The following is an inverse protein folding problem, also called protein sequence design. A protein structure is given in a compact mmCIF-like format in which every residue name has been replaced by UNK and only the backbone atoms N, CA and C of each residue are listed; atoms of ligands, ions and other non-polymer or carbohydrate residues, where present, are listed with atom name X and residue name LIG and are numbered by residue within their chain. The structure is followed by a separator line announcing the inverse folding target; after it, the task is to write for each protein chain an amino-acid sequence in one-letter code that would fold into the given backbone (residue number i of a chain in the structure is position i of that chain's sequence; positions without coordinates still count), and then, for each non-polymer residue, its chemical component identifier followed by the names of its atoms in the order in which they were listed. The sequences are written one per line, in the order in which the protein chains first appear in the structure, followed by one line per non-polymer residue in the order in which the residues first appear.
data_IF_868846223773
#
_entry.id   IF_868846223773
#
_cell.length_a   1.000
_cell.length_b   1.000
_cell.length_c   1.000
_cell.angle_alpha   90.00
_cell.angle_beta   90.00
_cell.angle_gamma   90.00
#
_symmetry.space_group_name_H-M   'P 1'
#
loop_
_entity.id
_entity.type
_entity.pdbx_description
1 polymer ?
#
# COMPACT_ATOMS: atom_id res chain seq x y z
N UNK A 1 -34.79 -14.78 4.32
CA UNK A 1 -34.46 -14.10 5.33
C UNK A 1 -33.50 -12.33 4.59
N UNK A 2 -34.08 -11.54 3.66
CA UNK A 2 -33.81 -10.41 3.24
C UNK A 2 -32.24 -9.45 3.68
N UNK A 3 -31.56 -9.83 3.43
CA UNK A 3 -30.25 -8.84 3.90
C UNK A 3 -30.59 -7.40 3.33
N UNK A 4 -31.19 -6.62 4.47
CA UNK A 4 -31.20 -5.03 4.60
C UNK A 4 -29.89 -4.34 4.19
N UNK A 5 -28.68 -4.97 4.68
CA UNK A 5 -27.13 -3.97 4.38
C UNK A 5 -26.98 -4.76 3.53
N UNK A 6 -26.87 -5.67 2.47
CA UNK A 6 -26.63 -6.30 1.00
C UNK A 6 -27.16 -4.78 0.07
N UNK A 7 -26.04 -4.09 -0.35
CA UNK A 7 -26.10 -2.78 -1.94
C UNK A 7 -25.82 -4.16 -2.67
N UNK A 8 -26.83 -4.29 -3.56
CA UNK A 8 -26.83 -5.30 -4.65
C UNK A 8 -25.35 -4.40 -5.61
N UNK A 9 -24.52 -5.44 -5.42
CA UNK A 9 -23.06 -4.99 -5.77
C UNK A 9 -23.08 -3.59 -7.00
N UNK A 10 -22.27 -2.11 -6.71
CA UNK A 10 -21.99 -1.52 -6.88
C UNK A 10 -20.63 -1.41 -8.89
N UNK A 11 -21.50 -2.01 -9.64
CA UNK A 11 -20.99 -1.86 -10.92
C UNK A 11 -20.08 -0.85 -11.48
N UNK A 12 -19.03 -0.73 -11.51
CA UNK A 12 -18.51 0.25 -12.01
C UNK A 12 -18.60 0.45 -13.68
N UNK A 13 -19.43 1.58 -13.93
CA UNK A 13 -19.16 1.77 -15.37
C UNK A 13 -18.53 3.23 -16.12
N UNK A 14 -17.40 2.46 -16.96
CA UNK A 14 -16.76 3.73 -17.27
C UNK A 14 -17.15 4.42 -18.33
N UNK A 15 -17.47 5.81 -17.74
CA UNK A 15 -18.08 6.61 -18.09
C UNK A 15 -17.27 7.95 -19.48
N UNK A 16 -17.17 7.45 -20.46
CA UNK A 16 -16.67 8.12 -21.36
C UNK A 16 -15.92 10.02 -21.12
N UNK A 17 -17.25 10.30 -20.03
CA UNK A 17 -16.63 11.70 -19.88
C UNK A 17 -15.36 11.85 -18.83
N UNK A 18 -15.02 10.51 -18.95
CA UNK A 18 -13.98 10.68 -17.65
C UNK A 18 -12.32 10.52 -19.10
N UNK A 19 -12.63 11.05 -19.93
CA UNK A 19 -11.70 11.56 -21.25
C UNK A 19 -11.89 12.88 -21.38
N UNK A 20 -12.80 13.51 -21.04
CA UNK A 20 -12.49 14.99 -20.97
C UNK A 20 -11.23 15.37 -20.44
N UNK A 21 -11.00 16.77 -21.43
CA UNK A 21 -9.94 17.45 -20.94
C UNK A 21 -9.25 17.59 -19.88
N UNK A 22 -10.19 18.03 -18.61
CA UNK A 22 -10.23 17.92 -17.42
C UNK A 22 -9.60 17.19 -16.52
N UNK A 23 -9.57 15.74 -17.46
CA UNK A 23 -9.59 14.43 -16.57
C UNK A 23 -7.69 14.04 -16.80
N UNK A 24 -7.14 15.15 -17.84
CA UNK A 24 -5.79 14.51 -18.89
C UNK A 24 -4.31 14.59 -17.91
N UNK A 25 -4.78 14.89 -16.87
CA UNK A 25 -3.40 15.23 -15.80
C UNK A 25 -3.82 13.97 -15.18
N UNK A 26 -4.96 13.23 -14.78
CA UNK A 26 -5.31 11.83 -14.05
C UNK A 26 -4.70 11.00 -15.11
N UNK A 27 -4.71 11.03 -15.90
CA UNK A 27 -4.62 10.27 -17.46
C UNK A 27 -2.74 9.38 -17.41
N UNK A 28 -2.26 11.01 -17.02
CA UNK A 28 -1.26 10.88 -17.34
C UNK A 28 -0.23 10.59 -15.74
N UNK A 29 -1.04 10.57 -15.09
CA UNK A 29 -0.52 10.15 -13.79
C UNK A 29 -1.07 8.40 -13.66
N UNK A 30 -2.25 7.78 -14.49
CA UNK A 30 -2.56 6.39 -14.20
C UNK A 30 -1.18 5.96 -15.30
N UNK A 31 -0.62 6.91 -16.84
CA UNK A 31 0.14 6.10 -17.63
C UNK A 31 1.46 6.17 -16.58
N UNK A 32 2.00 7.14 -16.21
CA UNK A 32 2.89 7.06 -15.45
C UNK A 32 3.28 5.83 -14.10
N UNK A 33 2.01 5.62 -13.69
CA UNK A 33 2.16 4.28 -12.84
C UNK A 33 2.24 2.86 -13.52
N UNK A 34 1.57 3.03 -14.79
CA UNK A 34 1.56 1.95 -15.78
C UNK A 34 3.20 1.40 -15.89
N UNK A 35 3.98 3.01 -16.39
CA UNK A 35 5.17 2.85 -17.16
C UNK A 35 6.16 2.37 -15.74
N UNK A 36 5.76 2.80 -14.38
CA UNK A 36 6.82 2.50 -13.44
C UNK A 36 6.31 0.95 -12.78
N UNK A 37 5.08 0.39 -12.99
CA UNK A 37 4.74 -1.09 -13.00
C UNK A 37 5.62 -2.17 -13.78
N UNK A 38 6.42 -1.40 -15.02
CA UNK A 38 7.32 -2.27 -15.63
C UNK A 38 8.58 -1.42 -15.36
N UNK A 39 9.16 -0.13 -14.57
CA UNK A 39 10.39 -0.89 -14.34
C UNK A 39 11.27 -1.26 -13.30
N UNK A 40 12.34 -1.67 -13.54
CA UNK A 40 13.01 -2.98 -12.87
C UNK A 40 12.64 -1.88 -10.28
N UNK A 41 12.36 -2.90 -10.08
CA UNK A 41 12.48 -2.11 -8.88
C UNK A 41 13.50 -1.69 -8.13
N UNK A 42 14.38 -1.98 -8.20
CA UNK A 42 15.77 -1.76 -7.79
C UNK A 42 16.18 0.16 -7.85
N UNK A 43 15.66 0.09 -9.10
CA UNK A 43 15.61 1.23 -9.55
C UNK A 43 14.74 2.14 -9.55
N UNK A 44 13.39 1.50 -9.49
CA UNK A 44 11.74 2.59 -8.96
C UNK A 44 12.16 2.66 -7.20
N UNK A 45 12.40 1.94 -6.39
CA UNK A 45 13.02 2.12 -5.13
C UNK A 45 14.30 2.73 -4.64
N UNK A 46 14.90 3.20 -5.77
CA UNK A 46 16.01 4.25 -5.37
C UNK A 46 15.43 5.30 -5.71
N UNK A 47 14.69 5.59 -6.10
CA UNK A 47 13.55 7.07 -6.89
C UNK A 47 12.91 7.19 -5.48
N UNK A 48 12.13 5.99 -5.11
CA UNK A 48 10.76 6.14 -4.37
C UNK A 48 12.01 7.03 -2.76
N UNK A 49 13.02 6.17 -2.40
CA UNK A 49 13.52 6.46 -1.19
C UNK A 49 13.94 8.14 -1.57
N UNK A 50 14.38 8.63 -2.80
CA UNK A 50 14.82 9.89 -2.89
C UNK A 50 13.29 10.54 -3.19
N UNK A 51 12.43 10.65 -3.31
CA UNK A 51 11.04 11.26 -3.42
C UNK A 51 11.07 11.28 -1.81
N UNK A 52 10.76 9.69 -1.08
CA UNK A 52 10.48 9.70 0.33
C UNK A 52 11.07 10.80 1.29
N UNK A 53 12.33 10.68 1.12
CA UNK A 53 13.28 11.98 1.80
C UNK A 53 13.05 13.02 1.28
N UNK A 54 12.44 13.37 0.25
CA UNK A 54 12.35 14.75 -0.04
C UNK A 54 11.29 15.33 0.75
N UNK A 55 10.30 14.00 0.22
CA UNK A 55 8.91 14.81 1.32
C UNK A 55 9.35 14.97 2.57
N UNK A 56 9.61 14.08 3.45
CA UNK A 56 9.91 13.98 5.14
C UNK A 56 10.61 14.94 5.21
N UNK A 57 11.88 15.65 4.59
CA UNK A 57 12.30 17.04 4.75
C UNK A 57 11.79 18.29 4.54
N UNK A 58 10.71 17.85 3.54
CA UNK A 58 10.11 19.13 3.68
C UNK A 58 9.18 19.35 4.59
N UNK A 59 8.15 18.44 4.95
CA UNK A 59 7.05 18.21 5.61
C UNK A 59 8.00 18.25 6.97
N UNK A 60 8.76 17.94 7.46
CA UNK A 60 9.54 18.12 8.64
C UNK A 60 10.09 19.84 8.92
N UNK A 61 10.22 20.34 7.60
CA UNK A 61 11.11 21.87 7.98
C UNK A 61 9.75 22.65 8.10
N UNK A 62 8.61 22.01 7.38
CA UNK A 62 7.01 23.05 7.29
C UNK A 62 6.73 22.52 8.79
N UNK A 63 6.87 21.59 9.69
CA UNK A 63 6.59 21.65 10.22
C UNK A 63 4.59 20.74 10.22
N UNK A 64 4.72 20.06 8.81
CA UNK A 64 3.40 19.62 8.96
C UNK A 64 2.53 18.36 9.71
N UNK A 65 0.80 18.73 8.91
CA UNK A 65 0.57 17.69 10.28
C UNK A 65 0.88 16.10 10.41
N UNK A 66 1.22 15.87 9.00
CA UNK A 66 1.53 13.89 8.56
C UNK A 66 2.44 13.44 9.60
N UNK A 67 3.80 14.93 9.49
CA UNK A 67 5.05 14.85 10.61
C UNK A 67 4.62 14.58 11.67
N UNK A 68 4.59 16.12 11.95
CA UNK A 68 3.81 16.01 13.78
C UNK A 68 3.35 14.56 14.52
N UNK A 69 2.18 14.32 13.61
CA UNK A 69 1.17 13.36 14.29
C UNK A 69 2.49 12.11 14.26
N UNK A 70 3.17 11.66 12.81
CA UNK A 70 3.57 10.84 12.86
C UNK A 70 4.75 10.78 14.84
N UNK A 71 5.86 11.69 14.83
CA UNK A 71 6.41 12.13 15.47
C UNK A 71 5.80 11.70 17.08
N UNK A 72 4.59 12.60 17.17
CA UNK A 72 3.46 12.47 18.87
C UNK A 72 3.23 10.81 19.25
N UNK A 73 2.74 10.06 18.14
CA UNK A 73 1.98 8.54 17.90
C UNK A 73 3.86 8.11 18.38
N UNK A 74 4.68 8.19 17.86
CA UNK A 74 5.80 7.18 18.53
C UNK A 74 6.44 7.83 19.77
N UNK A 75 6.15 8.92 20.22
CA UNK A 75 6.70 9.50 21.49
C UNK A 75 5.70 8.61 22.50
N UNK A 76 4.24 8.15 22.04
CA UNK A 76 3.57 7.81 23.11
C UNK A 76 3.67 6.70 23.17
N UNK A 77 3.51 5.78 22.03
CA UNK A 77 3.90 4.44 21.72
C UNK A 77 4.90 3.90 22.23
N UNK A 78 6.03 4.44 21.89
CA UNK A 78 7.69 4.09 22.19
C UNK A 78 8.15 5.43 23.11
N UNK A 79 7.78 5.30 24.43
CA UNK A 79 8.70 6.39 25.18
C UNK A 79 9.82 5.72 25.61
N UNK A 80 10.46 5.20 25.92
CA UNK A 80 12.11 4.50 25.89
C UNK A 80 13.07 4.88 24.63
N UNK A 81 12.36 4.81 23.48
CA UNK A 81 12.78 5.29 22.23
C UNK A 81 13.82 6.90 22.22
N UNK A 82 15.00 6.93 21.80
CA UNK A 82 15.61 7.92 22.02
C UNK A 82 14.90 8.95 20.42
N UNK A 83 15.01 10.50 20.16
CA UNK A 83 14.69 11.02 19.30
C UNK A 83 14.95 10.40 18.30
N UNK A 84 16.71 10.52 18.11
CA UNK A 84 17.30 10.00 16.78
C UNK A 84 16.25 8.72 16.66
N UNK A 85 16.08 8.00 17.51
CA UNK A 85 15.17 6.63 16.77
C UNK A 85 14.04 6.78 15.90
N UNK A 86 13.11 7.65 16.64
CA UNK A 86 11.65 7.99 16.23
C UNK A 86 12.17 8.92 15.02
N UNK A 87 12.76 10.05 15.11
CA UNK A 87 13.40 10.53 13.59
C UNK A 87 13.41 9.65 12.65
N UNK A 88 14.54 9.08 12.65
CA UNK A 88 14.89 7.55 11.69
C UNK A 88 13.62 6.70 11.14
N UNK A 89 12.82 6.26 12.06
CA UNK A 89 11.49 5.61 12.03
C UNK A 89 10.76 6.22 11.52
N UNK A 90 10.36 7.61 11.28
CA UNK A 90 9.46 8.78 10.62
C UNK A 90 10.23 9.13 9.63
N UNK A 91 11.44 9.16 9.17
CA UNK A 91 12.00 9.26 7.83
C UNK A 91 12.16 7.72 7.01
N UNK A 92 12.10 6.75 7.49
CA UNK A 92 11.80 5.29 6.77
C UNK A 92 9.75 5.43 6.56
N UNK A 93 9.17 5.64 7.53
CA UNK A 93 7.99 5.49 7.43
C UNK A 93 7.63 6.56 5.71
N UNK A 94 7.99 7.57 5.64
CA UNK A 94 7.77 8.48 4.21
C UNK A 94 8.72 7.56 2.93
N UNK A 95 9.54 7.04 3.05
CA UNK A 95 10.65 6.25 2.29
C UNK A 95 9.41 5.38 2.17
N UNK A 96 8.80 4.60 2.91
CA UNK A 96 8.21 3.35 2.32
C UNK A 96 6.87 3.89 1.90
N UNK A 97 5.98 4.92 2.19
CA UNK A 97 5.11 4.76 1.86
C UNK A 97 5.25 5.45 0.14
N UNK A 98 6.14 6.50 -0.10
CA UNK A 98 6.85 6.60 -1.37
C UNK A 98 6.78 5.19 -2.38
N UNK A 99 7.88 4.72 -1.64
CA UNK A 99 7.93 2.94 -2.28
C UNK A 99 6.82 2.41 -2.62
N UNK A 100 5.64 2.28 -1.72
CA UNK A 100 3.97 2.09 -2.12
C UNK A 100 3.33 2.74 -2.79
N UNK A 101 3.28 4.14 -3.06
CA UNK A 101 2.87 4.81 -3.95
C UNK A 101 2.85 5.02 -5.27
N UNK A 102 4.45 4.55 -5.91
CA UNK A 102 5.15 4.03 -6.90
C UNK A 102 5.05 2.57 -7.38
N UNK A 103 4.76 1.67 -6.57
CA UNK A 103 4.14 0.85 -6.69
C UNK A 103 2.99 0.25 -6.85
N UNK A 104 1.74 1.32 -6.87
CA UNK A 104 0.61 0.58 -7.19
C UNK A 104 0.11 0.16 -8.39
N UNK A 105 0.59 0.81 -9.04
CA UNK A 105 0.46 0.21 -10.61
C UNK A 105 1.23 -1.17 -10.94
N UNK A 106 2.27 -1.42 -9.61
CA UNK A 106 2.67 -2.88 -10.31
C UNK A 106 1.46 -3.72 -9.49
N UNK A 107 0.97 -3.26 -8.35
CA UNK A 107 -0.07 -4.03 -8.21
C UNK A 107 -1.35 -3.99 -8.90
N UNK A 108 -1.74 -3.30 -9.83
CA UNK A 108 -2.83 -3.34 -10.27
C UNK A 108 -2.76 -3.87 -11.48
N UNK A 109 -1.29 -4.44 -12.38
CA UNK A 109 -1.21 -4.59 -13.90
C UNK A 109 -0.99 -5.49 -13.63
N UNK A 110 0.37 -5.55 -12.97
CA UNK A 110 0.75 -7.12 -13.04
C UNK A 110 0.43 -8.41 -12.23
N UNK A 111 0.66 -9.56 -13.64
CA UNK A 111 -0.34 -10.85 -13.05
C UNK A 111 0.54 -11.64 -11.45
N UNK A 112 -1.07 -12.07 -11.27
CA UNK A 112 -0.45 -12.43 -9.40
C UNK A 112 0.89 -13.32 -9.44
N UNK A 113 1.20 -14.75 -10.47
CA UNK A 113 2.28 -15.02 -10.12
C UNK A 113 3.90 -14.40 -9.90
N UNK A 114 3.92 -12.98 -10.17
CA UNK A 114 4.95 -12.07 -10.13
C UNK A 114 5.01 -11.13 -8.39
N UNK A 115 3.27 -10.71 -8.18
CA UNK A 115 3.33 -10.34 -6.99
C UNK A 115 3.73 -11.64 -6.12
N UNK A 116 3.06 -13.01 -6.06
CA UNK A 116 3.83 -13.75 -5.76
C UNK A 116 5.20 -13.83 -4.96
N UNK A 117 5.63 -13.58 -5.74
CA UNK A 117 7.06 -13.82 -6.00
C UNK A 117 8.55 -13.02 -5.38
N UNK A 118 7.22 -11.50 -4.83
CA UNK A 118 7.47 -10.44 -4.37
C UNK A 118 7.18 -10.27 -3.08
N UNK A 119 6.07 -11.43 -2.77
CA UNK A 119 5.68 -11.34 -0.96
C UNK A 119 6.06 -12.70 -0.39
N UNK A 120 7.15 -12.52 1.02
CA UNK A 120 6.99 -13.74 2.13
C UNK A 120 5.79 -13.88 2.89
N UNK A 121 5.41 -14.81 3.06
CA UNK A 121 4.51 -14.89 4.07
C UNK A 121 5.33 -15.62 4.89
N UNK A 122 5.03 -15.14 6.45
CA UNK A 122 4.84 -16.37 7.62
C UNK A 122 4.10 -16.45 8.36
N UNK A 123 4.34 -17.60 8.90
CA UNK A 123 2.35 -17.99 9.27
C UNK A 123 1.95 -18.68 8.59
N UNK A 124 1.91 -18.64 7.39
CA UNK A 124 0.44 -19.07 6.41
C UNK A 124 0.25 -20.41 6.63
N UNK A 125 0.92 -21.62 7.52
CA UNK A 125 0.50 -22.62 7.69
C UNK A 125 -0.41 -22.65 8.46
N UNK A 126 -0.82 -21.46 9.71
CA UNK A 126 -1.76 -21.62 10.37
C UNK A 126 -3.28 -21.11 9.15
N UNK A 127 -3.56 -21.10 8.26
CA UNK A 127 -4.95 -20.27 7.19
C UNK A 127 -4.65 -21.67 6.70
N UNK A 128 -3.95 -22.08 6.09
CA UNK A 128 -4.00 -23.52 5.88
C UNK A 128 -4.61 -24.91 6.73
N UNK A 129 -4.24 -24.51 7.64
CA UNK A 129 -4.77 -25.47 8.60
C UNK A 129 -6.20 -25.39 9.32
N UNK A 130 -6.58 -24.04 8.92
CA UNK A 130 -8.12 -23.64 9.60
C UNK A 130 -8.67 -24.12 8.09
N UNK A 131 -8.32 -23.86 7.08
CA UNK A 131 -9.22 -23.96 5.61
C UNK A 131 -9.12 -25.55 5.68
N UNK A 132 -7.96 -26.16 5.98
CA UNK A 132 -8.01 -27.99 6.01
C UNK A 132 -9.37 -28.55 6.95
N UNK A 133 -9.33 -27.71 7.98
CA UNK A 133 -10.38 -28.45 9.48
C UNK A 133 -11.66 -27.63 8.69
N UNK A 134 -11.98 -27.64 7.68
CA UNK A 134 -13.88 -26.56 7.74
C UNK A 134 -13.64 -25.44 8.27
N UNK A 135 -12.48 -24.68 8.67
CA UNK A 135 -12.91 -23.52 9.21
C UNK A 135 -13.24 -22.22 8.42
N UNK A 136 -14.09 -21.31 8.43
CA UNK A 136 -13.82 -19.91 7.96
C UNK A 136 -12.76 -19.22 9.02
N UNK A 137 -11.55 -18.14 7.58
CA UNK A 137 -10.74 -17.59 8.45
C UNK A 137 -11.19 -16.11 8.40
N UNK A 138 -11.22 -15.32 9.13
CA UNK A 138 -11.34 -13.83 9.45
C UNK A 138 -9.52 -13.54 9.50
N UNK A 139 -9.67 -12.72 8.40
CA UNK A 139 -8.44 -11.38 8.96
C UNK A 139 -8.22 -10.25 9.10
N UNK A 140 -7.58 -10.12 10.26
CA UNK A 140 -7.64 -9.12 11.11
C UNK A 140 -6.26 -8.57 10.60
N UNK A 141 -6.29 -6.71 10.04
CA UNK A 141 -4.95 -6.00 9.01
C UNK A 141 -5.28 -4.64 9.63
N UNK A 142 -4.32 -4.22 10.34
CA UNK A 142 -4.00 -3.15 10.74
C UNK A 142 -3.51 -1.99 9.37
N UNK A 143 -4.64 -0.84 9.28
CA UNK A 143 -3.90 0.12 8.61
C UNK A 143 -2.34 0.38 8.20
N UNK A 144 -1.62 -0.49 7.05
CA UNK A 144 -0.52 -0.24 6.72
C UNK A 144 -0.24 0.53 5.78
N UNK A 145 0.79 0.85 5.20
CA UNK A 145 1.21 1.68 3.63
C UNK A 145 0.65 0.20 2.51
N UNK A 146 0.99 -1.15 2.66
CA UNK A 146 1.24 -1.70 1.58
C UNK A 146 0.25 -3.04 1.64
N UNK A 147 -0.62 -2.52 2.39
CA UNK A 147 -2.23 -3.68 2.24
C UNK A 147 -2.32 -4.27 1.04
N UNK A 148 -2.62 -3.57 -0.14
CA UNK A 148 -3.42 -3.81 -0.95
C UNK A 148 -2.24 -4.57 -1.26
N UNK A 149 -0.72 -4.81 -1.69
CA UNK A 149 0.14 -6.08 -2.70
C UNK A 149 -0.28 -6.97 -1.55
N UNK A 150 -0.15 -6.66 -0.24
CA UNK A 150 -0.32 -7.98 0.29
C UNK A 150 -1.85 -8.60 0.16
N UNK A 151 -3.01 -8.04 0.21
CA UNK A 151 -4.39 -8.19 -0.20
C UNK A 151 -4.19 -9.29 -1.22
N UNK A 152 -3.98 -8.67 -2.60
CA UNK A 152 -3.85 -9.02 -3.68
C UNK A 152 -3.58 -10.37 -4.22
N UNK A 153 -2.00 -10.59 -3.49
CA UNK A 153 -1.04 -11.23 -3.11
C UNK A 153 -1.67 -12.65 -2.70
N UNK A 154 -2.20 -12.28 -1.64
CA UNK A 154 -2.70 -13.50 -0.44
C UNK A 154 -3.91 -13.65 -1.14
N UNK A 155 -5.18 -12.97 -2.04
CA UNK A 155 -6.23 -13.71 -2.46
C UNK A 155 -6.09 -14.81 -3.68
N UNK A 156 -4.81 -14.60 -4.31
CA UNK A 156 -4.22 -14.90 -5.30
C UNK A 156 -3.17 -16.65 -5.29
N UNK A 157 -3.40 -16.46 -3.76
CA UNK A 157 -2.93 -17.82 -2.59
C UNK A 157 -4.04 -18.91 -2.31
N UNK A 158 -5.02 -18.24 -1.99
CA UNK A 158 -6.06 -18.65 -1.68
C UNK A 158 -7.20 -19.51 -2.19
N UNK A 159 -7.03 -18.83 -3.06
CA UNK A 159 -8.05 -19.47 -4.19
C UNK A 159 -8.25 -20.11 -5.22
N UNK A 160 -6.51 -20.53 -5.19
CA UNK A 160 -6.52 -22.04 -5.23
C UNK A 160 -6.32 -22.93 -4.48
#
# INVERSE_FOLDING_TARGET
MTRITAQDGYTHKFLWSFLHPKYWGVWLGVLGLVILAYVPVRIRDKLSAFVGKMAYRYLKQKNKKGYHRAKVNLRYCFPDWSEKKREEVVEKMFITVAQTMLAIGETAIRPASYLQKRCEFTGFENVVKAKESGKNVIMLVPHTWSIDMAGVAMFSLVIR
#
